data_IF_826901825565
#
_entry.id   IF_826901825565
#
_cell.length_a   1.000
_cell.length_b   1.000
_cell.length_c   1.000
_cell.angle_alpha   90.00
_cell.angle_beta   90.00
_cell.angle_gamma   90.00
#
_symmetry.space_group_name_H-M   'P 1'
#
loop_
_entity.id
_entity.type
_entity.pdbx_description
1 polymer ?
#
# COMPACT_ATOMS: atom_id res chain seq x y z
N UNK A 1 9.79 25.46 8.22
CA UNK A 1 9.37 25.27 7.08
C UNK A 1 9.20 23.88 7.02
N UNK A 2 8.18 23.06 7.44
CA UNK A 2 8.49 21.35 6.83
C UNK A 2 6.77 21.00 7.08
N UNK A 3 6.64 20.76 5.44
CA UNK A 3 4.89 20.94 5.47
C UNK A 3 4.61 19.67 5.03
N UNK A 4 3.21 18.92 5.85
CA UNK A 4 2.77 17.88 5.27
C UNK A 4 2.68 15.77 5.04
N UNK A 5 2.32 15.81 6.70
CA UNK A 5 2.71 14.39 7.27
C UNK A 5 1.33 13.44 6.29
N UNK A 6 0.47 13.92 5.24
CA UNK A 6 -0.53 13.78 4.51
C UNK A 6 0.11 13.18 3.31
N UNK A 7 1.36 13.04 2.98
CA UNK A 7 1.76 12.31 1.76
C UNK A 7 2.44 11.06 1.56
N UNK A 8 2.83 10.41 3.13
CA UNK A 8 3.65 9.67 4.14
C UNK A 8 2.34 8.67 3.86
N UNK A 9 1.06 8.92 4.26
CA UNK A 9 -0.31 8.53 4.93
C UNK A 9 -1.21 7.74 3.31
N UNK A 10 -0.37 8.55 2.19
CA UNK A 10 -0.75 7.80 0.61
C UNK A 10 -0.11 6.62 0.26
N UNK A 11 0.98 6.68 0.59
CA UNK A 11 2.23 5.56 0.22
C UNK A 11 2.55 4.77 1.27
N UNK A 12 1.68 4.51 1.78
CA UNK A 12 1.65 3.35 3.19
C UNK A 12 1.38 2.47 2.83
N UNK A 13 1.35 1.16 3.27
CA UNK A 13 0.59 0.03 2.82
C UNK A 13 -0.81 0.21 3.94
N UNK A 14 -0.42 0.84 5.14
CA UNK A 14 -1.51 0.84 5.92
C UNK A 14 -3.03 1.68 5.29
N UNK A 15 -2.56 2.40 4.31
CA UNK A 15 -3.71 3.08 3.27
C UNK A 15 -4.88 2.10 2.78
N UNK A 16 -4.02 1.23 2.44
CA UNK A 16 -5.09 0.20 1.39
C UNK A 16 -6.14 -0.76 2.27
N UNK A 17 -5.98 -0.30 3.78
CA UNK A 17 -7.18 -1.14 4.44
C UNK A 17 -6.89 -2.75 4.33
N UNK A 18 -5.94 -2.77 4.16
CA UNK A 18 -5.36 -4.39 4.59
C UNK A 18 -5.02 -5.23 5.58
N UNK A 19 -5.53 -6.29 6.15
CA UNK A 19 -5.68 -6.92 7.13
C UNK A 19 -4.65 -6.79 8.44
N UNK A 20 -4.42 -6.28 9.33
CA UNK A 20 -3.59 -6.11 10.39
C UNK A 20 -2.79 -7.34 10.22
N UNK A 21 -2.71 -8.58 10.33
CA UNK A 21 -1.75 -9.26 9.77
C UNK A 21 -0.85 -9.45 8.77
N UNK A 22 -1.40 -8.96 7.58
CA UNK A 22 -0.35 -8.87 6.34
C UNK A 22 0.23 -7.35 7.05
N UNK A 23 -0.06 -6.56 7.63
CA UNK A 23 0.23 -5.05 7.56
C UNK A 23 1.97 -5.51 8.35
N UNK A 24 1.07 -6.26 9.15
CA UNK A 24 2.70 -6.85 10.41
C UNK A 24 3.54 -7.85 9.44
N UNK A 25 3.37 -8.55 8.39
CA UNK A 25 3.91 -9.05 7.70
C UNK A 25 5.06 -8.52 7.16
N UNK A 26 4.16 -7.28 6.20
CA UNK A 26 5.08 -6.09 5.00
C UNK A 26 6.07 -5.89 6.10
N UNK A 27 5.46 -5.20 7.49
CA UNK A 27 6.85 -4.24 8.00
C UNK A 27 7.77 -5.48 8.58
N UNK A 28 7.34 -6.83 8.85
CA UNK A 28 8.67 -7.27 9.46
C UNK A 28 9.75 -7.67 8.22
N UNK A 29 8.87 -8.20 7.38
CA UNK A 29 10.23 -7.74 6.18
C UNK A 29 10.75 -6.47 5.56
N UNK A 30 10.34 -6.03 6.56
CA UNK A 30 10.79 -4.09 6.11
C UNK A 30 10.52 -3.16 4.77
N UNK A 31 9.09 -3.82 4.16
CA UNK A 31 8.31 -3.07 3.32
C UNK A 31 7.86 -2.07 3.85
N UNK A 32 8.28 -0.77 3.84
CA UNK A 32 7.12 0.63 4.08
C UNK A 32 6.91 1.30 3.22
N UNK A 33 7.42 1.60 1.71
CA UNK A 33 6.85 1.74 0.80
C UNK A 33 6.73 0.85 -0.36
N UNK A 34 5.35 0.34 -0.90
CA UNK A 34 4.98 0.11 -1.90
C UNK A 34 5.46 0.54 -3.18
N UNK A 35 5.65 -0.28 -3.92
CA UNK A 35 6.03 -0.06 -5.53
C UNK A 35 4.76 0.51 -6.08
N UNK A 36 5.62 1.12 -7.17
CA UNK A 36 4.51 1.80 -8.76
C UNK A 36 3.21 0.44 -9.06
N UNK A 37 3.52 -0.29 -9.54
CA UNK A 37 2.44 -1.32 -9.31
C UNK A 37 1.83 -1.67 -8.32
N UNK A 38 2.64 -1.47 -7.00
CA UNK A 38 1.64 -2.10 -5.77
C UNK A 38 0.25 -0.96 -5.65
N UNK A 39 0.82 0.13 -5.50
CA UNK A 39 0.05 1.33 -5.34
C UNK A 39 -1.13 1.04 -6.54
N UNK A 40 -0.98 0.94 -7.47
CA UNK A 40 -2.04 0.58 -8.60
C UNK A 40 -2.99 -0.39 -7.94
N UNK A 41 -2.06 -1.33 -8.34
CA UNK A 41 -2.64 -2.82 -8.39
C UNK A 41 -3.69 -3.53 -7.05
N UNK A 42 -2.85 -3.34 -5.59
CA UNK A 42 -3.36 -3.27 -4.13
C UNK A 42 -4.98 -2.60 -4.47
N UNK A 43 -5.61 -1.76 -4.79
CA UNK A 43 -6.93 -1.31 -4.42
C UNK A 43 -7.73 -1.78 -5.95
N UNK A 44 -7.04 -2.08 -6.99
CA UNK A 44 -8.11 -2.90 -8.03
C UNK A 44 -8.62 -4.19 -7.59
N UNK A 45 -7.54 -5.03 -7.16
CA UNK A 45 -7.56 -6.08 -6.81
C UNK A 45 -8.51 -6.13 -5.39
N UNK A 46 -8.54 -5.20 -4.91
CA UNK A 46 -9.22 -5.41 -3.44
C UNK A 46 -10.80 -4.99 -3.45
N UNK A 47 -11.00 -4.55 -4.92
CA UNK A 47 -11.99 -4.35 -5.07
C UNK A 47 -13.16 -5.08 -6.03
N UNK A 48 -11.90 -6.71 -6.43
CA UNK A 48 -12.01 -7.62 -6.99
C UNK A 48 -12.72 -7.54 -7.91
N UNK A 49 -11.65 -6.92 -8.93
CA UNK A 49 -11.62 -6.56 -10.58
C UNK A 49 -10.39 -7.63 -10.98
N UNK A 50 -10.30 -7.58 -12.51
CA UNK A 50 -9.48 -8.60 -12.76
C UNK A 50 -8.29 -7.75 -13.35
N UNK A 51 -7.07 -8.10 -13.23
CA UNK A 51 -6.11 -7.13 -13.23
C UNK A 51 -5.11 -7.79 -13.78
N UNK A 52 -4.63 -7.18 -15.23
CA UNK A 52 -2.96 -7.80 -15.71
C UNK A 52 -2.19 -6.50 -15.71
N UNK A 53 -0.84 -7.01 -14.83
CA UNK A 53 0.05 -6.22 -14.47
C UNK A 53 0.90 -6.24 -15.61
N UNK A 54 1.62 -5.92 -16.28
CA UNK A 54 3.64 -5.76 -16.65
C UNK A 54 4.55 -4.48 -16.32
#
# INVERSE_FOLDING_TARGET
>A
MQTEPLLEKKMSFEAFGLRPEILRAVAEKKYTIPTPIQEKAIPIVLEGKDLIGC
#
